data_IF_324162043481
#
_entry.id   IF_324162043481
#
_cell.length_a   1.000
_cell.length_b   1.000
_cell.length_c   1.000
_cell.angle_alpha   90.00
_cell.angle_beta   90.00
_cell.angle_gamma   90.00
#
_symmetry.space_group_name_H-M   'P 1'
#
loop_
_entity.id
_entity.type
_entity.pdbx_description
1 polymer ?
#
# COMPACT_ATOMS: atom_id res chain seq x y z
N UNK A 1 5.55 -13.78 -1.07
CA UNK A 1 6.36 -12.07 -0.81
C UNK A 1 7.78 -12.42 -0.25
N UNK A 2 7.87 -13.05 1.11
CA UNK A 2 8.79 -13.58 1.59
C UNK A 2 10.29 -14.63 0.64
N UNK A 3 9.85 -15.54 -0.07
CA UNK A 3 10.76 -16.13 -1.08
C UNK A 3 11.39 -15.01 -1.81
N UNK A 4 10.12 -14.44 -2.38
CA UNK A 4 11.16 -12.97 -3.52
C UNK A 4 11.75 -12.07 -2.62
N UNK A 5 11.57 -11.49 -1.64
CA UNK A 5 12.31 -10.71 -0.78
C UNK A 5 13.71 -11.20 -0.41
N UNK A 6 13.65 -12.63 -0.14
CA UNK A 6 15.19 -13.40 -0.15
C UNK A 6 15.89 -13.56 -1.06
N UNK A 7 15.27 -14.25 -2.24
CA UNK A 7 15.90 -13.83 -3.55
C UNK A 7 16.19 -12.66 -3.90
N UNK A 8 15.82 -12.00 -4.04
CA UNK A 8 16.44 -10.15 -4.51
C UNK A 8 17.57 -9.70 -3.48
N UNK A 9 17.64 -10.66 -2.25
CA UNK A 9 18.62 -9.77 -1.24
C UNK A 9 20.15 -10.68 -1.78
N UNK A 10 19.72 -11.97 -1.84
CA UNK A 10 21.16 -12.86 -2.54
C UNK A 10 21.50 -12.33 -3.61
N UNK A 11 20.59 -11.73 -4.72
CA UNK A 11 21.39 -10.73 -5.45
C UNK A 11 21.83 -9.34 -5.47
N UNK A 12 21.81 -9.08 -4.07
CA UNK A 12 22.26 -7.67 -3.63
C UNK A 12 21.64 -6.69 -3.39
N UNK A 13 20.44 -6.70 -4.05
CA UNK A 13 18.84 -6.11 -3.84
C UNK A 13 18.45 -6.19 -2.75
N UNK A 14 18.22 -4.72 -2.27
CA UNK A 14 17.96 -4.10 -0.33
C UNK A 14 16.29 -3.85 -0.57
N UNK A 15 15.71 -4.58 -0.28
CA UNK A 15 14.36 -4.40 -0.15
C UNK A 15 13.34 -3.94 0.88
N UNK A 16 13.09 -2.68 0.85
CA UNK A 16 12.64 -2.10 2.17
C UNK A 16 10.76 -2.77 2.39
N UNK A 17 10.20 -3.68 2.54
CA UNK A 17 9.21 -3.93 2.49
C UNK A 17 8.30 -3.34 4.11
N UNK A 18 7.37 -2.84 3.60
CA UNK A 18 5.62 -1.82 4.38
C UNK A 18 4.77 -2.32 4.39
N UNK A 19 4.24 -3.37 5.14
CA UNK A 19 2.70 -4.34 5.62
C UNK A 19 2.04 -2.73 5.88
N UNK A 20 0.85 -2.32 4.77
CA UNK A 20 -0.24 -1.18 5.82
C UNK A 20 -0.76 -2.00 6.88
N UNK A 21 -1.13 -2.95 6.93
CA UNK A 21 -1.78 -3.59 7.75
C UNK A 21 -1.10 -3.42 9.30
N UNK A 22 0.54 -4.00 9.62
CA UNK A 22 1.03 -3.93 10.55
C UNK A 22 1.36 -2.50 10.71
N UNK A 23 1.83 -1.46 9.71
CA UNK A 23 1.87 0.42 9.78
C UNK A 23 0.76 0.91 10.45
N UNK A 24 -0.65 0.39 10.35
CA UNK A 24 -1.79 0.97 10.93
C UNK A 24 -1.65 0.51 12.44
N UNK A 25 -1.48 -0.72 12.84
CA UNK A 25 -1.58 -0.92 14.14
C UNK A 25 -0.18 -0.31 14.50
N UNK A 26 0.71 -0.04 13.96
CA UNK A 26 2.37 0.70 14.83
C UNK A 26 1.64 2.41 14.83
N UNK A 27 0.65 2.71 14.17
CA UNK A 27 0.27 4.38 14.19
C UNK A 27 -0.66 4.26 15.35
N UNK A 28 -1.16 3.41 15.18
CA UNK A 28 -2.31 3.54 16.26
C UNK A 28 -2.17 2.96 18.16
N UNK A 29 -0.61 2.59 17.68
CA UNK A 29 -0.46 2.27 19.04
C UNK A 29 0.64 3.25 19.67
N UNK A 30 0.99 3.88 18.58
CA UNK A 30 2.18 4.97 18.88
C UNK A 30 1.20 6.40 19.72
N UNK A 31 0.11 6.24 18.87
CA UNK A 31 -1.00 7.43 19.89
C UNK A 31 -1.94 6.79 21.23
N UNK A 32 -1.27 5.64 21.51
CA UNK A 32 -2.02 5.24 22.85
C UNK A 32 -3.79 5.32 22.70
N UNK A 33 -3.98 4.69 20.92
CA UNK A 33 -5.00 4.65 20.93
C UNK A 33 -5.73 2.98 20.60
N UNK A 34 -4.76 2.91 20.57
CA UNK A 34 -5.18 0.86 19.91
C UNK A 34 -6.30 0.34 21.08
N UNK A 35 -5.41 -0.19 22.40
CA UNK A 35 -6.31 -0.66 23.32
C UNK A 35 -7.86 -0.12 23.75
N UNK A 36 -8.16 1.43 23.29
CA UNK A 36 -9.11 2.20 23.56
C UNK A 36 -10.36 1.33 22.41
N UNK A 37 -9.53 1.27 20.83
CA UNK A 37 -10.02 0.77 19.66
C UNK A 37 -10.40 -1.02 20.20
N UNK A 38 -10.09 -1.64 20.51
CA UNK A 38 -10.20 -3.10 20.64
C UNK A 38 -11.09 -3.06 21.86
N UNK A 39 -11.28 -2.02 22.64
CA UNK A 39 -12.35 -1.98 23.92
C UNK A 39 -13.60 -1.52 23.54
N UNK A 40 -13.69 -0.75 22.15
CA UNK A 40 -14.64 0.05 21.64
C UNK A 40 -15.58 -1.38 20.73
N UNK A 41 -14.49 -1.94 19.90
CA UNK A 41 -14.70 -2.74 18.79
C UNK A 41 -16.30 -3.72 18.82
N UNK A 42 -16.24 -4.35 19.79
CA UNK A 42 -17.90 -4.84 20.22
C UNK A 42 -18.71 -4.42 20.65
N UNK A 43 -18.81 -3.21 20.71
CA UNK A 43 -19.84 -2.11 20.85
C UNK A 43 -20.06 -0.73 19.84
N UNK A 44 -19.59 -0.98 18.90
CA UNK A 44 -20.20 -0.15 17.78
C UNK A 44 -20.07 -1.06 16.24
N UNK A 45 -21.05 -0.21 15.53
CA UNK A 45 -21.28 -0.71 14.73
C UNK A 45 -19.69 -0.73 13.60
N UNK A 46 -19.93 -1.85 12.57
CA UNK A 46 -18.78 -1.90 11.85
C UNK A 46 -18.68 -0.35 10.24
N UNK A 47 -20.22 -0.04 10.64
CA UNK A 47 -19.76 1.87 9.85
C UNK A 47 -18.89 2.53 10.41
N UNK A 48 -19.05 2.78 12.11
CA UNK A 48 -18.70 3.42 12.75
C UNK A 48 -17.04 3.29 13.00
N UNK A 49 -17.17 1.98 13.13
CA UNK A 49 -15.75 0.97 13.28
C UNK A 49 -14.64 2.13 11.94
N UNK A 50 -15.60 1.54 10.86
CA UNK A 50 -14.57 2.14 9.51
C UNK A 50 -14.75 3.61 9.41
N UNK A 51 -15.22 4.46 10.10
CA UNK A 51 -15.23 5.85 9.89
C UNK A 51 -14.39 6.36 10.88
N UNK A 52 -14.30 5.35 12.03
CA UNK A 52 -13.23 5.97 13.26
C UNK A 52 -11.41 5.40 12.96
N UNK A 53 -11.92 4.24 11.76
CA UNK A 53 -10.18 3.88 11.14
C UNK A 53 -9.88 4.86 10.26
N UNK A 54 -10.89 5.07 9.50
CA UNK A 54 -10.63 6.67 8.17
C UNK A 54 -9.97 7.60 8.92
N UNK A 55 -10.94 8.26 9.78
CA UNK A 55 -9.89 9.36 10.11
C UNK A 55 -8.53 9.14 11.14
N UNK A 56 -8.48 8.14 11.84
CA UNK A 56 -7.06 7.85 12.47
C UNK A 56 -5.95 7.88 11.44
N UNK A 57 -6.14 6.78 10.47
CA UNK A 57 -5.30 6.36 9.51
C UNK A 57 -5.50 7.31 8.00
N UNK A 58 -5.98 8.24 7.94
CA UNK A 58 -5.86 8.98 7.17
C UNK A 58 -4.47 8.88 6.29
N UNK A 59 -5.17 9.23 4.77
CA UNK A 59 -3.98 8.61 3.80
C UNK A 59 -2.88 9.35 3.54
N UNK A 60 -3.29 10.79 3.42
CA UNK A 60 -2.20 12.17 3.05
C UNK A 60 -1.77 12.85 4.46
N UNK A 61 -2.80 12.92 5.37
CA UNK A 61 -2.41 13.12 6.74
C UNK A 61 -1.15 11.86 7.79
N UNK A 62 -1.64 11.23 7.47
CA UNK A 62 -0.67 10.00 8.43
C UNK A 62 0.23 9.39 7.89
N UNK A 63 -0.50 8.22 6.91
CA UNK A 63 -0.18 6.89 6.58
C UNK A 63 1.04 7.34 5.38
N UNK A 64 1.32 8.68 4.55
CA UNK A 64 2.46 8.39 3.60
C UNK A 64 3.20 8.97 4.24
N UNK A 65 2.90 10.18 5.65
CA UNK A 65 4.22 10.70 6.08
C UNK A 65 5.03 9.36 6.79
N UNK A 66 3.98 8.53 7.65
CA UNK A 66 4.69 7.19 8.40
C UNK A 66 5.72 6.41 6.89
N UNK A 67 5.04 6.11 6.07
CA UNK A 67 5.50 5.14 5.19
C UNK A 67 7.03 6.50 4.59
N UNK A 68 7.18 7.72 4.44
CA UNK A 68 8.50 8.36 3.88
C UNK A 68 9.19 8.50 5.60
N UNK A 69 8.96 8.35 6.52
CA UNK A 69 9.49 8.46 7.63
C UNK A 69 10.63 6.88 7.57
N UNK A 70 9.56 5.96 6.96
CA UNK A 70 10.36 4.49 7.15
C UNK A 70 11.49 4.43 6.02
N UNK A 71 11.05 5.26 5.25
CA UNK A 71 12.21 5.45 3.94
C UNK A 71 13.09 6.51 4.19
N UNK A 72 12.87 7.43 4.58
CA UNK A 72 14.32 7.78 5.14
C UNK A 72 15.03 7.48 6.24
N UNK A 73 14.47 6.46 7.07
CA UNK A 73 15.08 5.92 7.79
C UNK A 73 16.19 4.62 7.44
N UNK A 74 16.03 4.18 6.48
CA UNK A 74 16.36 2.90 6.18
C UNK A 74 17.04 2.89 4.55
N UNK A 75 18.34 2.06 4.23
CA UNK A 75 18.64 2.36 2.94
C UNK A 75 18.29 1.41 2.20
N UNK A 76 17.74 1.65 0.92
CA UNK A 76 17.13 0.25 0.23
C UNK A 76 17.38 0.96 -1.23
N UNK A 77 16.63 -0.37 -2.08
CA UNK A 77 16.91 -0.22 -3.73
C UNK A 77 15.61 -0.43 -4.14
N UNK A 78 14.48 -1.30 -3.93
CA UNK A 78 13.20 -1.06 -3.83
C UNK A 78 12.22 -1.25 -2.85
N UNK A 79 11.12 -0.61 -2.90
CA UNK A 79 10.06 -0.48 -1.96
C UNK A 79 9.01 -1.57 -2.38
N UNK A 80 8.70 -2.47 -1.00
CA UNK A 80 7.46 -3.10 -1.18
C UNK A 80 6.29 -2.80 -0.14
N UNK A 81 5.13 -2.70 -0.91
CA UNK A 81 4.02 -2.31 -0.32
C UNK A 81 3.34 -3.51 0.25
N UNK A 82 2.71 -3.92 1.39
CA UNK A 82 2.33 -5.31 1.30
C UNK A 82 0.45 -4.97 2.13
N UNK A 83 -0.26 -5.97 2.52
CA UNK A 83 -1.20 -5.88 3.20
C UNK A 83 -2.05 -5.11 2.76
N UNK A 84 -2.28 -4.88 1.76
CA UNK A 84 -3.44 -4.09 0.92
C UNK A 84 -4.63 -4.48 1.36
N UNK A 85 -4.82 -5.77 1.46
CA UNK A 85 -6.10 -6.40 1.60
C UNK A 85 -6.49 -6.27 2.68
N UNK A 86 -5.93 -6.00 3.63
CA UNK A 86 -6.18 -6.39 5.40
C UNK A 86 -6.37 -4.92 5.77
N UNK A 87 -6.23 -3.59 4.81
CA UNK A 87 -6.85 -2.47 5.23
C UNK A 87 -7.83 -1.73 4.57
N UNK A 88 -8.77 -2.96 3.58
CA UNK A 88 -9.64 -2.36 3.19
C UNK A 88 -10.73 -2.98 3.79
N UNK A 89 -11.81 -1.80 4.21
CA UNK A 89 -12.17 -0.44 3.29
C UNK A 89 -11.47 0.91 4.10
N UNK A 90 -10.83 0.49 5.07
CA UNK A 90 -10.46 2.07 5.55
C UNK A 90 -9.38 2.39 5.29
N UNK A 91 -8.26 2.22 4.27
CA UNK A 91 -7.84 2.20 3.58
C UNK A 91 -7.50 2.31 2.33
N UNK A 92 -8.01 2.94 1.22
CA UNK A 92 -8.30 2.72 -0.07
C UNK A 92 -6.96 3.26 -0.95
N UNK A 93 -6.46 1.37 -1.66
CA UNK A 93 -5.35 1.84 -2.32
C UNK A 93 -4.73 2.65 -3.20
N UNK A 94 -5.90 2.98 -4.04
CA UNK A 94 -5.53 4.57 -5.01
C UNK A 94 -5.13 5.71 -4.22
N UNK A 95 -5.53 5.81 -3.39
CA UNK A 95 -5.22 6.64 -2.23
C UNK A 95 -3.52 6.59 -2.17
N UNK A 96 -3.41 5.94 -1.64
CA UNK A 96 -2.11 5.03 -1.35
C UNK A 96 -0.40 5.60 -2.62
N UNK A 97 -1.40 4.59 -3.50
CA UNK A 97 -0.23 4.76 -5.07
C UNK A 97 -0.58 6.73 -5.56
N UNK A 98 -1.29 6.54 -5.25
CA UNK A 98 -1.31 8.38 -6.16
C UNK A 98 -0.69 8.93 -4.85
N UNK A 99 -0.64 9.10 -3.41
CA UNK A 99 0.10 9.59 -2.48
C UNK A 99 1.92 9.58 -2.52
N UNK A 100 1.75 8.13 -2.54
CA UNK A 100 3.30 7.22 -3.20
C UNK A 100 4.29 8.04 -3.79
N UNK A 101 3.35 8.18 -4.89
CA UNK A 101 3.99 9.40 -6.21
C UNK A 101 4.65 10.41 -5.97
N UNK A 102 4.04 10.78 -4.94
CA UNK A 102 4.96 12.27 -3.91
C UNK A 102 6.23 12.11 -3.61
N UNK A 103 6.45 10.60 -2.61
CA UNK A 103 7.62 10.69 -1.09
C UNK A 103 8.48 9.56 -1.67
N UNK A 104 7.77 9.19 -2.73
CA UNK A 104 9.02 7.51 -3.76
C UNK A 104 9.65 7.79 -5.04
N UNK A 105 9.69 9.04 -5.06
CA UNK A 105 10.19 9.63 -6.33
C UNK A 105 11.50 8.98 -7.02
N UNK A 106 12.41 8.49 -6.12
CA UNK A 106 13.50 8.01 -6.70
C UNK A 106 13.68 6.32 -6.67
N UNK A 107 12.67 5.84 -5.78
CA UNK A 107 13.16 4.46 -5.65
C UNK A 107 11.59 3.52 -6.31
N UNK A 108 11.88 2.16 -6.80
CA UNK A 108 10.98 2.01 -7.48
C UNK A 108 10.21 1.52 -6.53
N UNK A 109 8.70 0.81 -6.90
CA UNK A 109 7.86 0.85 -5.79
C UNK A 109 7.14 0.03 -6.47
N UNK A 110 6.85 -1.46 -5.88
CA UNK A 110 6.09 -2.42 -5.77
C UNK A 110 5.09 -2.95 -4.78
N UNK A 111 3.56 -2.71 -5.50
CA UNK A 111 2.49 -3.15 -4.73
C UNK A 111 2.21 -4.09 -5.01
N UNK A 112 2.32 -4.86 -3.61
CA UNK A 112 1.25 -6.19 -3.94
C UNK A 112 0.02 -6.28 -3.71
N UNK A 113 -0.89 -6.31 -4.48
CA UNK A 113 -2.53 -5.90 -4.74
C UNK A 113 -2.89 -7.36 -4.63
N UNK A 114 -3.93 -7.79 -3.49
CA UNK A 114 -4.96 -9.27 -3.69
C UNK A 114 -5.99 -9.20 -4.75
N UNK A 115 -5.97 -8.99 -5.65
CA UNK A 115 -7.25 -8.44 -7.02
C UNK A 115 -6.44 -8.14 -8.03
N UNK A 116 -7.24 -8.64 -9.09
CA UNK A 116 -7.01 -8.13 -10.60
C UNK A 116 -6.64 -6.41 -10.93
N UNK A 117 -5.91 -6.49 -11.62
CA UNK A 117 -5.16 -5.64 -12.10
C UNK A 117 -6.13 -5.28 -13.76
N UNK A 118 -7.13 -4.68 -14.15
CA UNK A 118 -7.78 -4.71 -15.52
C UNK A 118 -7.09 -3.24 -15.88
N UNK A 119 -6.70 -3.11 -17.49
CA UNK A 119 -6.64 -2.02 -17.68
C UNK A 119 -7.42 -1.74 -19.29
N UNK A 120 -8.22 -0.70 -19.43
CA UNK A 120 -8.79 -0.27 -20.74
C UNK A 120 -8.21 0.90 -21.20
N UNK A 121 -7.90 0.98 -22.58
CA UNK A 121 -8.19 2.19 -23.34
C UNK A 121 -9.28 2.97 -22.92
N UNK A 122 -10.44 3.22 -22.97
CA UNK A 122 -11.40 4.11 -22.36
C UNK A 122 -11.69 4.41 -21.24
N UNK A 123 -11.56 3.57 -20.28
CA UNK A 123 -11.70 3.80 -18.83
C UNK A 123 -10.26 3.77 -18.07
N UNK A 124 -8.70 3.46 -18.53
CA UNK A 124 -7.75 3.34 -17.53
C UNK A 124 -7.70 2.35 -17.16
N UNK A 125 -6.40 2.48 -15.62
CA UNK A 125 -6.02 1.32 -15.02
C UNK A 125 -7.04 0.90 -13.57
N UNK A 126 -7.72 -0.16 -13.60
CA UNK A 126 -8.51 -0.08 -12.62
C UNK A 126 -8.41 -1.14 -11.90
N UNK A 127 -8.42 -1.58 -10.12
CA UNK A 127 -7.81 -2.39 -9.16
C UNK A 127 -8.73 -3.17 -8.47
N UNK A 128 -9.90 -4.09 -9.25
CA UNK A 128 -10.67 -4.64 -8.42
C UNK A 128 -9.95 -5.80 -7.37
N UNK A 129 -10.66 -5.58 -6.09
CA UNK A 129 -10.00 -6.02 -5.08
C UNK A 129 -11.03 -7.48 -4.99
N UNK A 130 -10.35 -8.56 -5.00
CA UNK A 130 -11.12 -9.68 -4.89
C UNK A 130 -12.27 -9.88 -6.06
N UNK A 131 -12.27 -9.49 -7.22
CA UNK A 131 -13.06 -9.78 -8.58
C UNK A 131 -14.44 -9.02 -8.24
N UNK A 132 -14.44 -8.62 -7.14
CA UNK A 132 -16.31 -8.24 -6.71
C UNK A 132 -16.22 -6.98 -6.37
N UNK A 133 -15.46 -5.68 -6.30
CA UNK A 133 -15.36 -4.65 -5.89
C UNK A 133 -14.87 -3.63 -7.18
N UNK A 134 -15.71 -3.62 -7.97
CA UNK A 134 -15.26 -1.77 -8.76
C UNK A 134 -14.83 -1.08 -8.38
N UNK A 135 -13.72 -0.51 -8.30
CA UNK A 135 -13.16 0.75 -8.09
C UNK A 135 -12.66 1.85 -9.48
N UNK A 136 -13.36 2.99 -9.42
CA UNK A 136 -13.75 3.64 -10.92
C UNK A 136 -12.63 4.52 -11.01
N UNK A 137 -11.59 4.22 -10.59
CA UNK A 137 -10.50 5.14 -10.57
C UNK A 137 -8.95 4.92 -10.94
N UNK A 138 -8.87 5.74 -12.01
CA UNK A 138 -7.19 5.86 -12.56
C UNK A 138 -6.13 5.52 -11.74
N UNK A 139 -5.21 4.41 -11.88
CA UNK A 139 -4.50 4.38 -11.35
C UNK A 139 -2.97 4.39 -12.60
N UNK A 140 -2.14 5.38 -11.92
CA UNK A 140 -0.68 5.75 -12.57
C UNK A 140 0.51 4.59 -12.07
N UNK A 141 -0.53 3.37 -12.43
CA UNK A 141 0.79 2.14 -11.81
C UNK A 141 0.44 0.81 -13.71
N UNK A 142 1.52 0.70 -13.50
CA UNK A 142 1.88 -0.28 -14.58
C UNK A 142 1.63 -2.04 -14.05
N UNK A 143 0.68 -2.87 -14.70
CA UNK A 143 1.95 -4.10 -13.99
C UNK A 143 2.73 -4.72 -14.53
N UNK A 144 3.42 -4.91 -13.31
CA UNK A 144 4.60 -5.39 -13.81
C UNK A 144 5.20 -6.81 -14.58
N UNK A 145 4.17 -7.94 -14.94
CA UNK A 145 4.35 -8.84 -15.80
C UNK A 145 4.19 -8.17 -17.53
N UNK A 146 3.44 -6.62 -17.78
CA UNK A 146 3.33 -6.01 -19.21
C UNK A 146 4.25 -5.11 -19.19
N UNK A 147 5.59 -5.34 -17.98
CA UNK A 147 6.53 -3.88 -18.34
C UNK A 147 7.46 -4.62 -19.44
N UNK A 148 7.22 -4.04 -20.62
CA UNK A 148 8.73 -4.42 -22.06
C UNK A 148 9.93 -3.24 -21.07
N UNK A 149 10.92 -4.27 -21.57
CA UNK A 149 12.04 -3.90 -21.69
C UNK A 149 12.50 -3.59 -22.42
N UNK A 150 12.72 -2.38 -22.80
CA UNK A 150 13.46 -1.49 -23.80
C UNK A 150 15.08 -1.92 -23.63
N UNK A 151 15.60 -2.92 -23.90
CA UNK A 151 16.70 -3.27 -24.16
C UNK A 151 17.42 -2.45 -24.73
N UNK A 152 17.74 -1.33 -24.59
CA UNK A 152 19.12 -0.19 -24.93
C UNK A 152 20.06 -1.16 -25.47
N UNK A 153 20.34 -2.01 -26.80
CA UNK A 153 21.50 -2.37 -27.08
C UNK A 153 22.14 -1.08 -27.81
N UNK A 154 23.37 -0.68 -26.91
CA UNK A 154 24.50 -0.41 -27.33
C UNK A 154 25.36 -1.19 -28.33
#
# INVERSE_FOLDING_TARGET
>A
IGNLSKQLRQNGVRVLEINLYDLAIEMLKSRDVWDRIVAKEPSISKPQLRELLQGLLDVERHLVPAIADKMRSSEFDVLFITGVGEVYPYIRSHNVLNNLQTVAKEKPTIMFYPGSYTHSPEAGASLDLFNKLHDDNYYRAFNIFHCEVETRTT
#
